data_IF_682390847092
#
_entry.id   IF_682390847092
#
_cell.length_a   1.000
_cell.length_b   1.000
_cell.length_c   1.000
_cell.angle_alpha   90.00
_cell.angle_beta   90.00
_cell.angle_gamma   90.00
#
_symmetry.space_group_name_H-M   'P 1'
#
loop_
_entity.id
_entity.type
_entity.pdbx_description
1 polymer ?
#
# COMPACT_ATOMS: atom_id res chain seq x y z
N UNK A 1 -6.98 5.66 6.13
CA UNK A 1 -7.52 5.95 4.76
C UNK A 1 -6.61 6.12 3.80
N UNK A 2 -6.16 5.77 2.52
CA UNK A 2 -4.60 6.14 2.26
C UNK A 2 -4.75 7.24 1.08
N UNK A 3 -5.73 7.94 0.58
CA UNK A 3 -6.04 9.01 0.09
C UNK A 3 -6.18 9.06 -1.42
N UNK A 4 -6.29 7.68 -2.09
CA UNK A 4 -6.31 7.59 -3.64
C UNK A 4 -8.03 7.08 -3.66
N UNK A 5 -8.58 6.74 -3.30
CA UNK A 5 -10.22 6.24 -3.72
C UNK A 5 -10.61 6.05 -4.93
N UNK A 6 -10.06 5.18 -5.05
CA UNK A 6 -10.43 4.71 -7.19
C UNK A 6 -9.20 5.28 -7.49
N UNK A 7 -9.62 6.25 -9.15
CA UNK A 7 -8.78 7.28 -9.30
C UNK A 7 -8.83 8.79 -8.91
N UNK A 8 -9.82 9.00 -7.96
CA UNK A 8 -9.36 10.45 -7.45
C UNK A 8 -8.11 11.28 -7.33
N UNK A 9 -7.43 10.32 -6.71
CA UNK A 9 -6.09 11.50 -6.43
C UNK A 9 -5.39 10.93 -7.44
N UNK A 10 -5.68 10.15 -8.47
CA UNK A 10 -4.75 10.18 -9.93
C UNK A 10 -5.05 11.90 -10.67
N UNK A 11 -6.20 12.27 -10.48
CA UNK A 11 -6.71 13.37 -11.24
C UNK A 11 -5.52 14.22 -10.58
N UNK A 12 -5.22 15.43 -11.67
CA UNK A 12 -4.59 16.40 -11.63
C UNK A 12 -5.23 17.26 -10.60
N UNK A 13 -5.87 17.42 -10.07
CA UNK A 13 -6.86 18.64 -9.65
C UNK A 13 -6.75 18.10 -8.08
N UNK A 14 -6.77 16.64 -7.84
CA UNK A 14 -6.62 16.42 -6.56
C UNK A 14 -5.76 15.57 -6.12
N UNK A 15 -4.31 15.26 -6.92
CA UNK A 15 -3.36 14.86 -6.40
C UNK A 15 -2.73 15.28 -5.11
N UNK A 16 -2.26 16.53 -4.87
CA UNK A 16 -1.86 17.03 -3.86
C UNK A 16 -2.58 17.09 -2.72
N UNK A 17 -4.09 16.83 -2.78
CA UNK A 17 -5.09 16.69 -2.14
C UNK A 17 -4.33 15.30 -1.15
N UNK A 18 -5.15 14.09 -2.08
CA UNK A 18 -4.59 13.10 -2.26
C UNK A 18 -3.53 12.61 -1.11
N UNK A 19 -2.10 12.74 -2.04
CA UNK A 19 -0.89 13.02 -1.21
C UNK A 19 -0.98 13.43 0.42
N UNK A 20 -1.53 14.49 0.67
CA UNK A 20 -1.54 14.93 1.92
C UNK A 20 -2.43 14.42 2.92
N UNK A 21 -3.23 13.58 2.63
CA UNK A 21 -4.56 12.38 3.34
C UNK A 21 -3.54 11.37 3.18
N UNK A 22 -2.58 10.78 2.39
CA UNK A 22 -1.90 9.65 2.40
C UNK A 22 -0.68 10.11 3.60
N UNK A 23 0.01 11.05 3.99
CA UNK A 23 0.36 12.04 4.59
C UNK A 23 0.25 11.98 6.30
N UNK A 24 -1.38 11.71 6.28
CA UNK A 24 -1.96 11.97 7.85
C UNK A 24 -1.65 10.60 8.43
N UNK A 25 -1.07 9.62 8.00
CA UNK A 25 -0.76 7.85 8.37
C UNK A 25 -0.27 7.27 8.00
N UNK A 26 -0.81 6.79 6.73
CA UNK A 26 -0.27 5.63 6.08
C UNK A 26 1.49 5.75 4.99
N UNK A 27 1.54 7.19 4.61
CA UNK A 27 2.56 6.98 4.38
C UNK A 27 3.79 7.08 5.18
N UNK A 28 3.73 8.21 6.53
CA UNK A 28 5.01 7.99 7.60
C UNK A 28 5.27 6.46 7.79
N UNK A 29 3.90 5.74 8.25
CA UNK A 29 3.88 4.00 9.05
C UNK A 29 4.47 3.47 7.97
N UNK A 30 4.16 3.50 6.47
CA UNK A 30 5.30 2.68 5.55
C UNK A 30 6.62 3.04 6.19
N UNK A 31 7.12 4.26 5.65
CA UNK A 31 8.15 4.64 5.71
C UNK A 31 9.38 3.72 7.21
N UNK A 32 8.57 4.38 8.36
CA UNK A 32 8.78 3.79 9.47
C UNK A 32 9.15 2.05 9.51
N UNK A 33 8.40 1.12 8.72
CA UNK A 33 8.35 0.15 9.10
C UNK A 33 9.25 -0.67 8.21
N UNK A 34 10.36 -0.55 8.95
CA UNK A 34 11.49 -1.38 8.21
C UNK A 34 11.54 -3.16 8.48
N UNK A 35 12.41 -3.44 7.67
CA UNK A 35 12.27 -5.05 7.65
C UNK A 35 11.05 -6.14 7.89
N UNK A 36 9.88 -5.21 7.43
CA UNK A 36 8.56 -5.72 7.72
C UNK A 36 8.32 -5.87 5.89
N UNK A 37 7.00 -6.91 5.69
CA UNK A 37 5.92 -6.75 4.24
C UNK A 37 4.65 -5.73 4.73
N UNK A 38 4.62 -4.66 3.63
CA UNK A 38 3.87 -4.08 3.54
C UNK A 38 2.39 -4.93 3.31
N UNK A 39 1.12 -4.84 3.33
CA UNK A 39 0.07 -5.68 2.74
C UNK A 39 -1.37 -4.70 3.01
N UNK A 40 -1.57 -4.46 1.53
CA UNK A 40 -3.07 -3.87 1.53
C UNK A 40 -3.87 -4.45 0.77
N UNK A 41 -4.91 -4.43 0.95
CA UNK A 41 -6.01 -5.58 0.02
C UNK A 41 -6.83 -4.62 -1.05
N UNK A 42 -6.96 -3.26 -1.07
CA UNK A 42 -6.85 -2.05 -2.10
C UNK A 42 -5.72 -2.25 -3.26
N UNK A 43 -6.24 -2.21 -4.34
CA UNK A 43 -5.16 -1.65 -5.82
C UNK A 43 -4.74 -0.36 -5.35
N UNK A 44 -5.91 0.65 -5.48
CA UNK A 44 -5.93 2.26 -4.99
C UNK A 44 -4.76 1.91 -3.79
N UNK A 45 -4.99 1.63 -2.99
CA UNK A 45 -3.61 2.29 -1.55
C UNK A 45 -2.57 1.22 -1.85
N UNK A 46 -2.48 -0.23 -2.70
CA UNK A 46 -1.01 -0.47 -3.29
C UNK A 46 -0.05 0.75 -4.32
N UNK A 47 -1.38 1.37 -4.87
CA UNK A 47 -0.36 2.22 -5.71
C UNK A 47 -0.28 3.35 -5.14
N UNK A 48 -1.02 3.97 -4.22
CA UNK A 48 -0.81 4.74 -3.48
C UNK A 48 0.76 4.99 -2.61
N UNK A 49 0.69 3.68 -1.91
CA UNK A 49 1.72 3.23 -1.23
C UNK A 49 3.57 3.26 -2.28
N UNK A 50 2.77 2.58 -3.19
CA UNK A 50 4.05 2.62 -4.06
C UNK A 50 4.77 4.20 -4.17
N UNK A 51 3.74 5.10 -5.11
CA UNK A 51 4.13 5.84 -5.52
C UNK A 51 4.26 7.32 -4.41
N UNK A 52 3.82 7.17 -3.25
CA UNK A 52 4.37 8.24 -2.03
C UNK A 52 5.94 7.54 -0.93
N UNK A 53 5.51 6.50 -1.29
CA UNK A 53 7.22 5.74 -0.59
C UNK A 53 7.81 4.82 -1.35
N UNK A 54 7.75 4.92 -2.78
CA UNK A 54 8.53 3.92 -3.36
C UNK A 54 8.59 2.00 -3.03
N UNK A 55 7.89 1.94 -1.78
CA UNK A 55 7.60 0.77 -1.36
C UNK A 55 6.45 -0.17 -2.03
N UNK A 56 6.72 -1.38 -2.35
CA UNK A 56 6.00 -2.21 -2.62
C UNK A 56 4.92 -3.33 -1.92
N UNK A 57 3.27 -3.40 -1.61
CA UNK A 57 2.57 -3.72 -0.74
C UNK A 57 2.21 -4.46 -1.53
N UNK A 58 1.52 -5.88 -0.89
CA UNK A 58 1.23 -7.12 -1.59
C UNK A 58 -0.38 -7.09 -1.38
N UNK A 59 -1.24 -7.88 -1.93
CA UNK A 59 -2.08 -8.30 -1.64
C UNK A 59 -2.09 -9.05 -0.52
N UNK A 60 -2.88 -9.36 0.43
CA UNK A 60 -3.17 -10.25 1.37
C UNK A 60 -3.29 -11.85 1.25
N UNK A 61 -3.94 -12.44 0.33
CA UNK A 61 -4.41 -13.58 -0.39
C UNK A 61 -2.55 -13.83 -0.96
N UNK A 62 -1.85 -13.52 -1.64
CA UNK A 62 -0.62 -13.53 -1.74
C UNK A 62 0.17 -13.75 -0.80
N UNK A 63 -0.05 -13.14 0.61
CA UNK A 63 1.25 -13.36 1.65
C UNK A 63 0.39 -15.05 2.12
N UNK A 64 -1.12 -15.36 2.16
CA UNK A 64 -1.63 -16.55 2.43
C UNK A 64 -1.34 -17.66 1.46
N UNK A 65 -1.58 -17.45 0.52
CA UNK A 65 -0.57 -18.37 -0.83
C UNK A 65 0.64 -18.72 -0.33
N UNK A 66 1.68 -18.00 -0.18
CA UNK A 66 3.07 -17.76 0.01
C UNK A 66 3.36 -19.25 1.30
N UNK A 67 2.34 -18.26 2.67
CA UNK A 67 2.62 -19.51 3.87
C UNK A 67 2.31 -20.66 3.65
N UNK A 68 0.41 -20.96 2.91
CA UNK A 68 0.04 -22.12 2.80
C UNK A 68 1.34 -23.08 1.81
N UNK A 69 1.60 -22.75 0.60
CA UNK A 69 2.58 -23.15 -0.05
C UNK A 69 4.18 -23.50 0.54
N UNK A 70 4.58 -22.79 1.91
CA UNK A 70 5.77 -22.71 2.74
C UNK A 70 5.56 -24.26 3.37
N UNK A 71 4.18 -24.29 3.72
CA UNK A 71 3.92 -25.54 4.64
C UNK A 71 4.03 -26.62 4.08
N UNK A 72 3.57 -26.73 2.92
CA UNK A 72 3.58 -27.92 1.73
C UNK A 72 4.69 -28.47 1.54
N UNK A 73 5.90 -27.71 1.41
CA UNK A 73 7.40 -27.72 1.22
C UNK A 73 8.21 -28.29 2.17
N UNK A 74 7.54 -28.39 3.77
CA UNK A 74 8.09 -29.16 4.65
C UNK A 74 7.41 -29.89 5.20
#
# INVERSE_FOLDING_TARGET
CCGMAGSFGMLREHYDLSMAIGELGVLPAVREAWGTMVVASGTSCRHQILDGTGRHAVHPIEVIESALLSRCRA
#
